data_IF_338738107835
#
_entry.id   IF_338738107835
#
_cell.length_a   1.000
_cell.length_b   1.000
_cell.length_c   1.000
_cell.angle_alpha   90.00
_cell.angle_beta   90.00
_cell.angle_gamma   90.00
#
_symmetry.space_group_name_H-M   'P 1'
#
loop_
_entity.id
_entity.type
_entity.pdbx_description
1 polymer ?
#
# COMPACT_ATOMS: atom_id res chain seq x y z
N UNK A 1 -11.78 26.46 30.85
CA UNK A 1 -12.48 24.45 30.66
C UNK A 1 -11.63 24.21 29.51
N UNK A 2 -12.25 22.82 29.58
CA UNK A 2 -11.82 21.69 28.62
C UNK A 2 -12.72 21.18 27.58
N UNK A 3 -11.98 20.71 26.00
CA UNK A 3 -12.02 20.57 25.13
C UNK A 3 -12.04 19.33 24.88
N UNK A 4 -12.95 19.11 24.22
CA UNK A 4 -12.15 16.91 23.97
C UNK A 4 -11.78 16.96 22.42
N UNK A 5 -11.46 16.01 21.75
CA UNK A 5 -10.28 16.26 20.68
C UNK A 5 -10.68 14.35 20.48
N UNK A 6 -10.95 14.37 19.08
CA UNK A 6 -11.09 12.33 19.03
C UNK A 6 -9.83 12.49 18.27
N UNK A 7 -8.84 11.43 18.08
CA UNK A 7 -7.82 11.21 17.30
C UNK A 7 -8.00 9.67 17.04
N UNK A 8 -7.78 9.74 15.38
CA UNK A 8 -8.02 8.20 14.61
C UNK A 8 -6.70 7.40 15.17
N UNK A 9 -6.34 6.66 15.65
CA UNK A 9 -5.29 5.93 15.98
C UNK A 9 -5.37 5.02 14.82
N UNK A 10 -4.22 4.45 14.18
CA UNK A 10 -4.01 3.18 13.56
C UNK A 10 -2.81 2.28 14.33
N UNK A 11 -2.51 1.37 14.03
CA UNK A 11 -1.18 0.24 14.22
C UNK A 11 -1.55 -0.46 13.58
N UNK A 12 0.40 -0.73 13.30
CA UNK A 12 0.52 -1.83 12.58
C UNK A 12 1.67 -3.09 13.22
N UNK A 13 1.92 -4.19 12.81
CA UNK A 13 2.81 -5.35 13.55
C UNK A 13 1.90 -6.20 14.83
N UNK A 14 2.21 -6.90 15.81
CA UNK A 14 2.12 -7.65 16.75
C UNK A 14 3.07 -8.29 17.77
N UNK A 15 2.84 -7.70 18.71
CA UNK A 15 3.98 -8.20 20.08
C UNK A 15 5.24 -7.42 19.94
N UNK A 16 6.27 -7.84 19.61
CA UNK A 16 7.59 -7.07 19.51
C UNK A 16 7.95 -6.04 18.49
N UNK A 17 7.08 -5.65 17.43
CA UNK A 17 7.06 -4.69 16.75
C UNK A 17 5.86 -4.34 16.57
N UNK A 18 5.43 -4.08 17.42
CA UNK A 18 3.97 -2.71 17.44
C UNK A 18 4.17 -1.56 17.40
N UNK A 19 3.70 -0.89 16.40
CA UNK A 19 3.70 0.79 16.01
C UNK A 19 2.24 1.19 15.89
N UNK A 20 1.86 2.39 17.04
CA UNK A 20 1.22 3.24 16.38
C UNK A 20 1.48 4.78 15.74
N UNK A 21 0.05 4.87 14.78
CA UNK A 21 0.51 5.97 14.20
C UNK A 21 -0.80 6.67 14.42
N UNK A 22 -0.84 7.63 14.57
CA UNK A 22 -1.94 9.30 15.01
C UNK A 22 -2.34 9.12 13.72
N UNK A 23 -3.53 9.12 13.09
CA UNK A 23 -3.66 9.72 11.76
C UNK A 23 -3.72 11.28 11.51
N UNK A 24 -4.74 11.49 12.48
CA UNK A 24 -5.61 12.99 12.76
C UNK A 24 -6.45 12.92 13.77
N UNK A 25 -6.79 14.05 13.73
CA UNK A 25 -7.76 14.73 14.89
C UNK A 25 -8.81 15.81 14.44
N UNK A 26 -9.92 15.12 15.22
CA UNK A 26 -11.07 16.19 15.24
C UNK A 26 -11.96 16.65 16.09
N UNK A 27 -12.52 17.44 15.99
CA UNK A 27 -13.73 18.15 17.06
C UNK A 27 -14.54 17.39 17.88
N UNK A 28 -14.99 16.65 16.10
CA UNK A 28 -16.50 15.56 16.31
C UNK A 28 -15.96 14.35 16.28
N UNK A 29 -17.09 13.34 17.43
CA UNK A 29 -16.19 11.94 17.55
C UNK A 29 -17.02 11.29 16.29
N UNK A 30 -18.35 12.14 15.69
CA UNK A 30 -18.70 11.77 13.95
C UNK A 30 -17.91 11.40 12.86
N UNK A 31 -16.95 13.00 13.17
CA UNK A 31 -15.66 12.74 11.81
C UNK A 31 -15.09 12.25 12.20
N UNK A 32 -14.62 11.59 13.19
CA UNK A 32 -13.46 10.75 13.63
C UNK A 32 -13.70 9.24 13.36
N UNK A 33 -14.87 9.01 13.59
CA UNK A 33 -15.14 7.12 13.45
C UNK A 33 -15.59 7.39 11.99
N UNK A 34 -16.01 8.45 11.28
CA UNK A 34 -16.37 8.41 9.83
C UNK A 34 -15.03 8.18 8.95
N UNK A 35 -14.06 8.94 9.58
CA UNK A 35 -12.62 9.09 8.84
C UNK A 35 -12.12 7.58 9.40
N UNK A 36 -12.42 7.17 10.11
CA UNK A 36 -11.52 5.77 10.62
C UNK A 36 -12.01 4.63 9.94
N UNK A 37 -13.75 4.61 9.72
CA UNK A 37 -14.30 3.88 8.95
C UNK A 37 -14.02 3.49 7.59
N UNK A 38 -13.57 4.94 6.65
CA UNK A 38 -13.31 5.47 5.72
C UNK A 38 -11.69 4.59 5.34
N UNK A 39 -10.77 5.26 6.56
CA UNK A 39 -9.58 4.52 6.07
C UNK A 39 -9.10 3.07 6.18
N UNK A 40 -9.80 2.00 7.38
CA UNK A 40 -10.54 0.94 7.41
C UNK A 40 -10.78 -0.09 6.17
N UNK A 41 -11.73 0.75 5.20
CA UNK A 41 -12.01 0.26 4.04
C UNK A 41 -11.31 0.91 3.02
N UNK A 42 -10.24 1.35 2.85
CA UNK A 42 -9.21 1.40 2.24
C UNK A 42 -8.38 0.49 2.18
N UNK A 43 -8.09 -0.04 3.42
CA UNK A 43 -7.31 -0.76 3.95
C UNK A 43 -7.71 -2.40 4.05
N UNK A 44 -8.54 -2.39 4.03
CA UNK A 44 -9.05 -3.72 4.39
C UNK A 44 -9.52 -4.54 2.95
N UNK A 45 -10.39 -3.46 2.26
CA UNK A 45 -11.02 -4.19 0.88
C UNK A 45 -10.35 -4.84 0.31
N UNK A 46 -11.13 -6.12 -0.36
CA UNK A 46 -10.58 -6.98 -1.17
C UNK A 46 -10.66 -6.29 -2.27
N UNK A 47 -9.55 -6.69 -2.97
CA UNK A 47 -9.00 -6.39 -4.26
C UNK A 47 -9.98 -7.08 -5.45
N UNK A 48 -10.32 -6.42 -6.59
CA UNK A 48 -11.18 -7.53 -7.41
C UNK A 48 -10.21 -8.40 -8.24
N UNK A 49 -9.06 -7.81 -8.23
CA UNK A 49 -8.34 -8.45 -9.33
C UNK A 49 -8.15 -10.63 -8.54
N UNK A 50 -8.17 -11.54 -9.08
CA UNK A 50 -7.73 -12.80 -8.76
C UNK A 50 -6.50 -12.84 -8.34
N UNK A 51 -6.59 -13.20 -7.64
CA UNK A 51 -5.11 -13.52 -6.25
C UNK A 51 -3.84 -14.67 -7.40
N UNK A 52 -4.33 -15.44 -8.02
CA UNK A 52 -3.84 -16.81 -8.29
C UNK A 52 -3.50 -15.71 -10.36
N UNK A 53 -4.33 -14.92 -10.40
CA UNK A 53 -3.94 -14.50 -11.61
C UNK A 53 -2.84 -13.27 -11.58
N UNK A 54 -3.03 -12.76 -10.39
CA UNK A 54 -2.03 -12.12 -9.94
C UNK A 54 -0.67 -12.68 -10.16
N UNK A 55 -0.53 -13.42 -9.24
CA UNK A 55 0.53 -14.16 -8.91
C UNK A 55 1.05 -14.99 -10.10
N UNK A 56 0.65 -15.25 -11.16
CA UNK A 56 0.52 -15.97 -12.30
C UNK A 56 1.54 -14.07 -13.35
N UNK A 57 0.96 -13.10 -13.22
CA UNK A 57 1.29 -12.35 -13.97
C UNK A 57 2.86 -11.66 -13.19
N UNK A 58 2.99 -11.74 -11.91
CA UNK A 58 4.08 -11.59 -10.69
C UNK A 58 5.62 -12.40 -11.51
N UNK A 59 4.86 -13.67 -11.27
CA UNK A 59 5.84 -14.58 -12.04
C UNK A 59 6.07 -14.24 -13.08
N UNK A 60 5.55 -14.15 -14.13
CA UNK A 60 5.82 -13.81 -15.41
C UNK A 60 6.46 -12.55 -15.49
N UNK A 61 6.17 -11.46 -14.98
CA UNK A 61 7.38 -10.57 -14.77
C UNK A 61 8.80 -10.76 -14.57
N UNK A 62 9.12 -11.05 -13.10
CA UNK A 62 10.04 -12.29 -12.85
C UNK A 62 10.90 -12.27 -13.73
N UNK A 63 10.05 -13.93 -14.39
CA UNK A 63 10.78 -14.27 -15.30
C UNK A 63 11.11 -13.62 -16.88
N UNK A 64 10.43 -12.96 -16.90
CA UNK A 64 10.66 -11.94 -18.31
C UNK A 64 12.19 -11.57 -18.28
N UNK A 65 12.00 -10.65 -16.94
CA UNK A 65 12.87 -9.73 -16.53
C UNK A 65 14.40 -10.02 -16.65
N UNK A 66 14.10 -11.53 -15.56
CA UNK A 66 15.48 -12.59 -15.47
C UNK A 66 16.00 -12.97 -16.53
N UNK A 67 15.11 -13.63 -17.73
CA UNK A 67 15.82 -13.72 -19.01
C UNK A 67 16.27 -12.74 -19.80
N UNK A 68 15.84 -11.76 -19.95
CA UNK A 68 15.79 -10.48 -20.62
C UNK A 68 17.13 -9.88 -19.98
N UNK A 69 17.58 -9.93 -19.01
CA UNK A 69 18.56 -8.52 -18.23
C UNK A 69 19.67 -9.53 -17.00
N UNK A 70 19.60 -10.91 -17.27
CA UNK A 70 20.09 -11.67 -16.49
C UNK A 70 19.58 -11.86 -14.55
N UNK A 71 20.43 -13.17 -14.09
CA UNK A 71 20.11 -12.23 -12.60
C UNK A 71 20.56 -10.94 -12.02
N UNK A 72 20.27 -10.47 -11.07
CA UNK A 72 20.05 -9.21 -10.10
C UNK A 72 19.51 -8.00 -11.16
N UNK A 73 18.83 -8.14 -12.46
CA UNK A 73 18.25 -7.17 -13.14
C UNK A 73 17.15 -6.42 -12.07
N UNK A 74 16.85 -6.69 -11.08
CA UNK A 74 16.36 -6.04 -9.64
C UNK A 74 17.29 -4.73 -9.15
N UNK A 75 18.82 -5.40 -8.87
CA UNK A 75 19.74 -4.62 -7.70
C UNK A 75 19.36 -3.15 -8.95
N UNK A 76 19.52 -1.82 -8.01
CA UNK A 76 19.49 -0.60 -9.02
C UNK A 76 20.67 -0.34 -8.97
N UNK A 77 21.32 -0.23 -10.09
CA UNK A 77 22.85 0.37 -10.19
C UNK A 77 23.40 2.22 -9.47
N UNK A 78 22.35 2.71 -8.87
CA UNK A 78 22.98 4.01 -8.02
C UNK A 78 22.97 3.71 -6.52
N UNK A 79 23.82 4.49 -6.29
CA UNK A 79 23.68 4.28 -4.47
C UNK A 79 22.82 5.71 -4.29
N UNK A 80 21.98 5.15 -2.94
CA UNK A 80 20.76 6.06 -2.59
C UNK A 80 21.33 7.06 -1.50
N UNK A 81 22.80 6.95 -1.22
CA UNK A 81 23.47 8.30 -0.07
C UNK A 81 23.90 8.99 -1.30
N UNK A 82 24.60 8.59 -1.95
CA UNK A 82 24.81 9.53 -3.08
C UNK A 82 25.10 9.87 -4.52
N UNK A 83 23.57 9.16 -4.78
CA UNK A 83 23.23 9.13 -5.82
C UNK A 83 21.42 9.19 -5.54
N UNK A 84 20.79 9.93 -4.73
CA UNK A 84 19.66 9.31 -4.49
C UNK A 84 18.14 9.79 -5.64
N UNK A 85 19.09 10.64 -6.27
CA UNK A 85 18.05 11.05 -7.40
C UNK A 85 17.57 10.39 -8.52
N UNK A 86 19.23 9.79 -9.21
CA UNK A 86 19.30 8.77 -10.16
C UNK A 86 18.67 7.27 -9.59
N UNK A 87 18.73 7.11 -8.20
CA UNK A 87 18.23 5.86 -7.25
C UNK A 87 16.58 5.69 -7.88
N UNK A 88 15.85 6.96 -7.35
CA UNK A 88 14.64 7.84 -7.55
C UNK A 88 14.01 7.27 -8.52
N UNK A 89 14.90 7.66 -9.99
CA UNK A 89 14.28 7.37 -11.26
C UNK A 89 14.37 6.63 -11.75
N UNK A 90 15.00 5.75 -11.18
CA UNK A 90 15.36 4.35 -11.70
C UNK A 90 14.55 3.49 -10.64
N UNK A 91 14.27 3.55 -9.76
CA UNK A 91 13.30 2.51 -8.97
C UNK A 91 11.90 3.10 -9.60
N UNK A 92 11.28 4.64 -9.62
CA UNK A 92 10.01 4.83 -10.38
C UNK A 92 9.61 4.07 -11.59
N UNK A 93 10.70 4.14 -12.02
CA UNK A 93 10.55 3.59 -13.76
C UNK A 93 10.35 2.34 -13.84
N UNK A 94 11.15 1.45 -12.62
CA UNK A 94 10.85 -0.11 -12.32
C UNK A 94 9.24 -0.22 -12.32
N UNK A 95 9.26 0.18 -11.26
CA UNK A 95 7.46 -0.21 -10.84
C UNK A 95 6.37 0.78 -11.67
N UNK A 96 6.72 1.95 -12.70
CA UNK A 96 5.76 1.78 -13.56
C UNK A 96 5.62 1.00 -15.09
N UNK A 97 7.10 0.21 -14.96
CA UNK A 97 6.95 -0.53 -16.15
C UNK A 97 6.39 -1.90 -15.47
N UNK A 98 6.42 -2.18 -14.31
CA UNK A 98 5.75 -3.68 -14.11
C UNK A 98 4.55 -3.35 -13.62
N UNK A 99 4.02 -2.25 -13.49
CA UNK A 99 2.46 -2.14 -13.33
C UNK A 99 1.83 -2.01 -14.81
N UNK A 100 2.31 -1.80 -15.56
CA UNK A 100 2.03 -1.97 -17.05
C UNK A 100 2.35 -2.99 -17.34
N UNK A 101 3.04 -3.77 -17.43
CA UNK A 101 2.82 -5.09 -17.73
C UNK A 101 2.05 -5.97 -17.01
N UNK A 102 1.55 -6.14 -15.91
CA UNK A 102 1.21 -6.48 -14.37
C UNK A 102 -0.35 -5.96 -15.47
N UNK A 103 -0.74 -4.97 -15.59
CA UNK A 103 -2.21 -4.74 -16.07
C UNK A 103 -2.57 -4.95 -17.66
N UNK A 104 -1.61 -5.07 -18.34
CA UNK A 104 -1.32 -5.84 -19.67
C UNK A 104 -1.43 -7.60 -19.62
N UNK A 105 -1.04 -8.11 -18.63
CA UNK A 105 -0.88 -9.22 -18.50
C UNK A 105 -2.11 -10.19 -17.74
N UNK A 106 -2.98 -9.29 -17.14
CA UNK A 106 -3.98 -9.61 -16.28
C UNK A 106 -5.37 -9.33 -17.21
N UNK A 107 -5.40 -8.14 -17.92
CA UNK A 107 -5.91 -8.32 -18.95
C UNK A 107 -6.16 -9.22 -20.57
N UNK A 108 -5.19 -9.59 -20.42
CA UNK A 108 -4.87 -10.68 -21.79
C UNK A 108 -5.47 -12.20 -21.44
N UNK A 109 -5.15 -12.53 -19.97
CA UNK A 109 -5.71 -13.70 -19.09
C UNK A 109 -7.06 -13.63 -18.32
N UNK A 110 -7.14 -12.43 -18.13
CA UNK A 110 -8.54 -12.61 -17.25
C UNK A 110 -9.89 -12.60 -17.90
N UNK A 111 -11.28 -13.25 -17.08
CA UNK A 111 -12.36 -13.16 -17.83
C UNK A 111 -12.75 -11.74 -17.84
N UNK A 112 -12.03 -10.35 -17.24
CA UNK A 112 -12.61 -9.15 -17.36
C UNK A 112 -11.65 -7.91 -17.82
N UNK A 113 -11.83 -6.88 -17.58
CA UNK A 113 -11.31 -5.78 -18.14
C UNK A 113 -11.00 -4.86 -16.62
N UNK A 114 -9.25 -4.91 -16.27
CA UNK A 114 -9.10 -4.24 -15.03
C UNK A 114 -8.47 -3.02 -15.45
N UNK A 115 -8.57 -2.37 -14.60
CA UNK A 115 -8.28 -0.71 -14.79
C UNK A 115 -6.48 -0.80 -13.74
N UNK A 116 -5.44 0.69 -14.22
CA UNK A 116 -4.39 0.57 -13.46
C UNK A 116 -4.51 1.12 -11.74
N UNK A 117 -5.70 1.09 -11.87
CA UNK A 117 -6.54 1.83 -10.57
C UNK A 117 -6.39 0.25 -9.77
N UNK A 118 -7.30 -0.85 -10.07
CA UNK A 118 -7.00 -2.02 -9.77
C UNK A 118 -5.46 -2.95 -9.31
N UNK A 119 -5.02 -2.57 -10.25
CA UNK A 119 -3.28 -2.70 -10.08
C UNK A 119 -2.83 -2.15 -8.31
N UNK A 120 -2.94 -0.81 -8.55
CA UNK A 120 -2.55 -0.16 -7.60
C UNK A 120 -3.48 -0.27 -6.06
N UNK A 121 -4.89 -0.60 -6.32
CA UNK A 121 -5.76 -1.46 -5.04
C UNK A 121 -4.61 -2.75 -4.46
N UNK A 122 -4.32 -3.66 -5.38
CA UNK A 122 -3.77 -4.41 -5.11
C UNK A 122 -2.54 -4.74 -4.08
N UNK A 123 -1.55 -3.88 -4.73
CA UNK A 123 -0.38 -3.36 -4.47
C UNK A 123 -0.34 -2.95 -2.59
N UNK A 124 -1.48 -1.88 -2.69
CA UNK A 124 -1.32 -1.32 -1.45
C UNK A 124 -2.09 -2.10 -0.70
N UNK A 125 -3.46 -3.52 -0.95
CA UNK A 125 -3.90 -4.19 -0.02
C UNK A 125 -3.13 -5.37 0.40
N UNK A 126 -1.70 -5.37 -0.58
CA UNK A 126 -0.58 -6.53 -0.15
C UNK A 126 0.22 -5.93 0.84
N UNK A 127 0.88 -4.60 0.66
CA UNK A 127 1.70 -4.04 1.52
C UNK A 127 0.82 -4.01 2.81
N UNK A 128 -0.43 -3.62 2.64
CA UNK A 128 -1.16 -3.53 4.06
C UNK A 128 -1.27 -4.55 5.50
N UNK A 129 -1.04 -5.72 4.32
CA UNK A 129 -1.07 -7.40 4.90
C UNK A 129 0.16 -7.54 5.28
N UNK A 130 1.49 -7.28 4.42
CA UNK A 130 2.37 -7.11 4.56
C UNK A 130 3.32 -6.78 6.49
N UNK A 131 2.58 -5.27 6.33
CA UNK A 131 2.74 -4.75 7.51
C UNK A 131 1.60 -5.04 9.16
N UNK A 132 0.89 -5.70 8.79
CA UNK A 132 -0.22 -6.47 9.62
C UNK A 132 -1.01 -5.21 9.92
N UNK A 133 -1.79 -4.29 9.40
CA UNK A 133 -2.54 -3.43 10.04
C UNK A 133 -3.62 -3.80 10.72
N UNK A 134 -3.74 -3.39 12.17
CA UNK A 134 -4.91 -3.74 12.88
C UNK A 134 -5.83 -2.56 12.55
N UNK A 135 -7.56 -2.56 12.41
CA UNK A 135 -8.46 -1.77 12.72
C UNK A 135 -8.19 -0.54 13.41
N UNK A 136 -8.54 0.86 13.02
CA UNK A 136 -8.12 1.97 13.19
C UNK A 136 -9.15 1.96 14.59
N UNK A 137 -8.57 2.59 15.70
CA UNK A 137 -9.52 2.98 17.07
C UNK A 137 -9.56 4.58 17.15
N UNK A 138 -10.77 4.99 17.37
CA UNK A 138 -10.36 6.52 17.80
C UNK A 138 -10.85 7.11 19.50
N UNK A 139 -9.49 7.60 19.71
CA UNK A 139 -9.50 7.94 21.01
C UNK A 139 -10.01 9.34 21.39
N UNK A 140 -10.54 9.23 22.65
CA UNK A 140 -11.58 10.62 23.20
C UNK A 140 -10.03 11.30 23.83
N UNK A 141 -9.47 12.64 23.90
CA UNK A 141 -8.59 12.99 25.07
C UNK A 141 -9.32 14.77 25.30
N UNK A 142 -8.80 15.08 26.39
CA UNK A 142 -9.94 16.08 27.07
C UNK A 142 -7.83 17.08 26.60
N UNK A 143 -8.49 18.22 26.34
CA UNK A 143 -7.18 19.24 27.04
C UNK A 143 -7.69 20.86 27.26
N UNK A 144 -7.20 21.15 27.80
CA UNK A 144 -7.20 22.95 28.85
C UNK A 144 -7.21 23.68 27.79
N UNK A 145 -8.40 24.60 27.38
CA UNK A 145 -8.11 25.75 26.86
C UNK A 145 -7.19 27.02 27.34
#
# INVERSE_FOLDING_TARGET
MTTKAYIVVSSEGSFEEYYSHYEKVFRRKNEADEYAKQLDAERFAKPVVDEKLWREAEGMWYYTNEQKYGEGWEIIPYNILTQPKEFEACQNKRDADKRNYLLDYINSHGERTYTMDDVMHLERYEDNRQYEWNPCEVMEIDFVE
#
